data_IF_125328691169
#
_entry.id   IF_125328691169
#
_cell.length_a   1.000
_cell.length_b   1.000
_cell.length_c   1.000
_cell.angle_alpha   90.00
_cell.angle_beta   90.00
_cell.angle_gamma   90.00
#
_symmetry.space_group_name_H-M   'P 1'
#
loop_
_entity.id
_entity.type
_entity.pdbx_description
1 polymer ?
#
# COMPACT_ATOMS: atom_id res chain seq x y z
N UNK A 1 -10.09 -2.32 11.25
CA UNK A 1 -10.83 -2.94 12.01
C UNK A 1 -9.94 -4.45 12.82
N UNK A 2 -9.66 -5.29 11.65
CA UNK A 2 -9.36 -6.65 11.66
C UNK A 2 -7.59 -6.67 11.81
N UNK A 3 -7.10 -5.70 11.12
CA UNK A 3 -5.41 -5.44 11.22
C UNK A 3 -5.38 -5.25 12.93
N UNK A 4 -5.98 -4.23 13.19
CA UNK A 4 -5.87 -3.67 15.03
C UNK A 4 -6.03 -5.16 15.84
N UNK A 5 -6.86 -6.07 15.40
CA UNK A 5 -7.26 -7.09 16.17
C UNK A 5 -6.06 -8.28 16.29
N UNK A 6 -5.60 -8.38 14.52
CA UNK A 6 -4.51 -9.68 14.31
C UNK A 6 -3.44 -8.87 15.63
N UNK A 7 -2.95 -7.83 15.29
CA UNK A 7 -1.91 -7.46 15.73
C UNK A 7 -1.82 -7.59 17.44
N UNK A 8 -2.85 -6.74 17.73
CA UNK A 8 -3.02 -7.07 19.59
C UNK A 8 -3.34 -8.44 19.91
N UNK A 9 -3.79 -9.94 18.92
CA UNK A 9 -3.66 -10.87 19.45
C UNK A 9 -2.18 -11.67 19.24
N UNK A 10 -1.39 -11.54 17.70
CA UNK A 10 0.05 -11.93 17.82
C UNK A 10 1.03 -11.01 18.81
N UNK A 11 0.54 -9.62 19.43
CA UNK A 11 1.02 -9.46 20.53
C UNK A 11 1.08 -9.90 21.93
N UNK A 12 -0.01 -10.38 22.18
CA UNK A 12 0.00 -11.51 23.41
C UNK A 12 0.69 -12.54 23.02
N UNK A 13 1.01 -12.94 22.10
CA UNK A 13 1.34 -14.60 21.80
C UNK A 13 2.73 -14.22 21.61
N UNK A 14 3.48 -12.75 21.32
CA UNK A 14 4.46 -12.69 21.57
C UNK A 14 5.41 -13.09 19.67
N UNK A 15 4.48 -12.47 19.32
CA UNK A 15 5.13 -12.57 17.88
C UNK A 15 5.09 -11.14 17.26
N UNK A 16 6.10 -10.85 16.19
CA UNK A 16 6.03 -9.70 15.31
C UNK A 16 4.77 -9.31 15.45
N UNK A 17 4.52 -8.07 14.67
CA UNK A 17 2.81 -7.39 14.21
C UNK A 17 2.69 -7.74 12.95
N UNK A 18 1.59 -8.37 12.56
CA UNK A 18 1.31 -8.72 11.29
C UNK A 18 0.38 -7.88 10.71
N UNK A 19 1.03 -7.13 9.71
CA UNK A 19 0.72 -6.50 8.13
C UNK A 19 0.37 -7.44 7.19
N UNK A 20 -0.74 -6.30 6.45
CA UNK A 20 -1.00 -7.37 4.82
C UNK A 20 0.19 -6.68 3.53
N UNK A 21 0.97 -7.60 3.21
CA UNK A 21 2.18 -7.48 2.56
C UNK A 21 1.14 -6.75 0.83
N UNK A 22 1.85 -6.08 0.63
CA UNK A 22 1.63 -5.71 -1.56
C UNK A 22 1.71 -7.12 -2.31
N UNK A 23 2.91 -7.82 -1.54
CA UNK A 23 2.79 -8.87 -2.65
C UNK A 23 1.74 -9.91 -2.53
N UNK A 24 0.72 -9.70 -1.63
CA UNK A 24 -0.13 -10.34 -1.40
C UNK A 24 -1.38 -10.20 -2.22
N UNK A 25 -1.06 -8.55 -3.07
CA UNK A 25 -1.81 -8.35 -4.46
C UNK A 25 -1.77 -9.22 -5.55
N UNK A 26 -0.62 -9.81 -5.35
CA UNK A 26 -0.52 -10.98 -7.23
C UNK A 26 -1.21 -12.33 -6.87
N UNK A 27 -1.28 -12.81 -5.46
CA UNK A 27 -2.24 -13.64 -5.51
C UNK A 27 -3.51 -13.70 -5.60
N UNK A 28 -4.22 -11.90 -5.66
CA UNK A 28 -5.65 -11.81 -5.90
C UNK A 28 -5.80 -11.72 -7.43
N UNK A 29 -4.65 -11.31 -7.73
CA UNK A 29 -4.82 -11.02 -9.58
C UNK A 29 -4.55 -12.19 -9.83
N UNK A 30 -4.25 -13.55 -9.74
CA UNK A 30 -4.18 -14.84 -9.83
C UNK A 30 -5.48 -15.62 -9.35
N UNK A 31 -6.64 -15.30 -8.93
CA UNK A 31 -8.10 -15.19 -8.98
C UNK A 31 -7.89 -15.58 -7.06
N UNK A 32 -7.10 -15.33 -6.19
CA UNK A 32 -7.36 -15.43 -4.69
C UNK A 32 -8.61 -14.61 -4.25
N UNK A 33 -9.53 -14.09 -4.96
CA UNK A 33 -10.38 -13.07 -4.06
C UNK A 33 -11.27 -14.24 -3.39
N UNK A 34 -11.15 -15.15 -3.24
CA UNK A 34 -12.07 -15.77 -2.29
C UNK A 34 -11.15 -15.67 -0.82
N UNK A 35 -11.61 -15.10 0.50
CA UNK A 35 -11.09 -15.36 1.67
C UNK A 35 -10.27 -16.92 2.13
N UNK A 36 -10.93 -17.89 1.51
CA UNK A 36 -10.62 -19.27 1.67
C UNK A 36 -9.07 -19.31 1.46
N UNK A 37 -8.10 -18.68 0.18
CA UNK A 37 -7.07 -18.47 -0.03
C UNK A 37 -6.39 -18.51 0.77
N UNK A 38 -6.60 -17.46 2.11
CA UNK A 38 -6.09 -16.39 3.49
C UNK A 38 -5.82 -18.09 4.51
N UNK A 39 -7.41 -18.69 4.60
CA UNK A 39 -7.34 -19.64 5.65
C UNK A 39 -6.63 -20.76 4.84
N UNK A 40 -6.33 -21.33 3.89
CA UNK A 40 -5.94 -22.18 3.52
C UNK A 40 -3.67 -21.80 3.17
N UNK A 41 -3.70 -20.96 3.54
CA UNK A 41 -1.91 -20.38 3.28
C UNK A 41 -1.69 -20.34 4.88
N UNK A 42 -2.85 -19.87 5.77
CA UNK A 42 -2.66 -20.13 7.01
C UNK A 42 -2.26 -21.28 7.47
N UNK A 43 -3.13 -22.21 7.34
CA UNK A 43 -3.13 -23.59 7.74
C UNK A 43 -1.98 -24.47 6.92
N UNK A 44 -1.23 -24.26 5.84
CA UNK A 44 -0.16 -24.25 5.04
C UNK A 44 1.24 -23.90 5.82
N UNK A 45 0.94 -22.45 6.67
CA UNK A 45 2.05 -22.00 7.18
C UNK A 45 1.58 -22.81 8.79
N UNK A 46 0.81 -23.30 9.09
CA UNK A 46 0.70 -23.48 10.59
C UNK A 46 1.46 -25.11 10.30
N UNK A 47 1.17 -25.99 9.14
CA UNK A 47 1.74 -27.20 8.89
C UNK A 47 3.32 -27.05 8.52
N UNK A 48 3.52 -25.94 8.34
CA UNK A 48 4.75 -25.92 7.73
C UNK A 48 5.79 -25.27 9.56
N UNK A 49 5.22 -25.50 10.51
CA UNK A 49 6.25 -25.14 11.58
C UNK A 49 6.35 -26.25 12.23
N UNK A 50 5.73 -27.37 11.54
CA UNK A 50 6.23 -28.64 12.28
C UNK A 50 7.94 -29.02 10.71
N UNK A 51 7.75 -28.46 9.99
CA UNK A 51 9.30 -28.89 8.94
C UNK A 51 10.05 -27.07 9.36
N UNK A 52 10.18 -26.37 10.36
CA UNK A 52 11.09 -25.71 11.10
C UNK A 52 12.06 -25.97 11.32
N UNK A 53 12.20 -27.43 12.03
CA UNK A 53 13.85 -27.71 12.38
C UNK A 53 14.50 -27.99 10.82
N UNK A 54 14.09 -28.44 9.54
CA UNK A 54 14.13 -28.83 8.34
C UNK A 54 14.69 -27.17 7.78
N UNK A 55 13.83 -26.57 7.66
CA UNK A 55 14.26 -24.98 7.43
C UNK A 55 15.77 -24.48 8.25
N UNK A 56 15.90 -24.67 9.60
CA UNK A 56 16.84 -24.40 10.06
C UNK A 56 18.34 -25.20 9.99
N UNK A 57 18.28 -26.07 9.38
CA UNK A 57 19.56 -26.76 8.70
C UNK A 57 19.85 -25.63 7.56
N UNK A 58 19.34 -24.68 7.00
CA UNK A 58 19.68 -23.81 5.56
C UNK A 58 20.97 -22.51 6.06
N UNK A 59 21.73 -23.13 5.32
CA UNK A 59 23.14 -22.32 5.61
C UNK A 59 22.85 -20.47 5.65
N UNK A 60 23.28 -19.88 6.72
CA UNK A 60 23.02 -18.37 6.56
C UNK A 60 23.23 -17.62 5.04
N UNK A 61 24.19 -18.15 4.71
CA UNK A 61 24.62 -17.52 3.34
C UNK A 61 23.77 -17.21 2.06
N UNK A 62 23.04 -18.63 1.96
CA UNK A 62 21.46 -18.68 0.91
C UNK A 62 20.59 -17.61 1.29
N UNK A 63 20.31 -17.25 2.50
CA UNK A 63 19.56 -15.87 3.03
C UNK A 63 19.28 -14.84 2.27
N UNK A 64 20.97 -14.49 2.74
CA UNK A 64 21.30 -13.04 2.48
C UNK A 64 21.24 -12.71 0.73
N UNK A 65 21.60 -13.51 -0.23
CA UNK A 65 21.06 -13.02 -1.37
C UNK A 65 19.36 -12.80 -1.76
N UNK A 66 18.33 -13.75 -0.71
CA UNK A 66 17.15 -13.35 -0.98
C UNK A 66 17.09 -11.95 -0.47
N UNK A 67 17.00 -11.81 0.61
CA UNK A 67 17.07 -10.53 1.29
C UNK A 67 17.36 -9.12 0.65
N UNK A 68 18.40 -9.33 -0.19
CA UNK A 68 19.03 -8.38 -1.60
C UNK A 68 17.93 -8.09 -2.19
N UNK A 69 17.42 -9.20 -3.33
CA UNK A 69 16.36 -9.17 -4.08
C UNK A 69 15.00 -8.29 -3.35
N UNK A 70 14.66 -9.48 -2.23
CA UNK A 70 13.17 -8.60 -1.97
C UNK A 70 13.49 -7.41 -1.42
N UNK A 71 14.74 -6.59 -1.06
CA UNK A 71 14.80 -5.18 -0.38
C UNK A 71 14.84 -4.22 -1.70
N UNK A 72 15.53 -4.80 -2.87
CA UNK A 72 15.62 -4.20 -3.96
C UNK A 72 14.60 -4.02 -4.61
N UNK A 73 13.04 -5.03 -4.70
CA UNK A 73 11.83 -5.36 -4.73
C UNK A 73 11.16 -4.20 -4.03
N UNK A 74 11.27 -3.95 -3.00
CA UNK A 74 10.24 -3.12 -2.18
C UNK A 74 10.76 -1.73 -2.19
N UNK A 75 12.01 -1.40 -2.90
CA UNK A 75 12.35 -0.59 -2.66
C UNK A 75 12.13 0.24 -4.27
N UNK A 76 11.36 -0.44 -5.20
CA UNK A 76 10.64 0.04 -6.33
C UNK A 76 9.14 0.63 -6.14
N UNK A 77 8.60 0.37 -4.90
CA UNK A 77 7.41 1.33 -3.89
C UNK A 77 7.85 2.34 -3.98
N UNK A 78 9.19 2.90 -4.02
CA UNK A 78 9.61 4.86 -3.03
C UNK A 78 9.44 5.11 -5.02
N UNK A 79 9.88 4.79 -5.92
CA UNK A 79 9.39 5.61 -7.02
C UNK A 79 7.97 5.75 -7.32
N UNK A 80 6.73 5.43 -6.79
CA UNK A 80 5.69 5.36 -6.88
C UNK A 80 5.12 6.52 -6.12
N UNK A 81 5.77 7.32 -5.48
CA UNK A 81 5.57 8.61 -4.58
C UNK A 81 5.59 9.82 -5.29
N UNK A 82 4.56 10.82 -5.21
CA UNK A 82 4.41 11.44 -5.36
C UNK A 82 5.48 12.86 -5.01
N UNK A 83 6.74 13.08 -5.70
CA UNK A 83 7.53 13.81 -6.26
C UNK A 83 7.57 15.36 -6.43
N UNK A 84 6.51 15.42 -7.57
CA UNK A 84 6.25 16.86 -7.82
C UNK A 84 5.28 17.75 -7.03
N UNK A 85 4.77 17.35 -5.80
CA UNK A 85 4.41 17.89 -4.70
C UNK A 85 5.88 17.85 -3.31
N UNK A 86 5.97 19.10 -3.32
CA UNK A 86 6.82 19.30 -2.41
C UNK A 86 6.66 18.86 -0.73
N UNK A 87 5.33 18.93 -0.17
CA UNK A 87 4.97 19.06 0.72
C UNK A 87 4.23 17.46 1.32
N UNK A 88 4.98 16.30 0.19
CA UNK A 88 4.83 14.78 0.51
C UNK A 88 6.05 14.57 -0.21
N UNK A 89 6.54 15.43 -0.80
CA UNK A 89 8.11 14.46 -1.54
C UNK A 89 9.64 15.10 -0.15
N UNK A 90 9.37 16.20 0.33
CA UNK A 90 9.92 16.16 1.30
C UNK A 90 10.10 15.55 2.49
N UNK A 91 9.08 15.11 3.22
CA UNK A 91 8.53 14.16 4.18
C UNK A 91 8.82 12.30 4.17
N UNK A 92 8.49 12.37 2.55
CA UNK A 92 9.40 10.61 2.11
C UNK A 92 10.32 10.25 2.02
N UNK A 93 11.42 11.87 1.06
CA UNK A 93 12.62 11.58 1.47
C UNK A 93 13.43 11.56 2.82
N UNK A 94 13.03 12.64 3.46
CA UNK A 94 13.30 12.22 5.12
C UNK A 94 13.37 11.06 5.79
N UNK A 95 11.92 10.36 5.20
CA UNK A 95 11.84 8.88 6.13
C UNK A 95 12.92 7.92 5.87
N UNK A 96 12.84 7.89 4.19
CA UNK A 96 14.18 7.26 3.84
C UNK A 96 15.67 7.43 4.14
N UNK A 97 15.75 8.49 4.37
CA UNK A 97 17.57 8.87 4.61
C UNK A 97 17.53 8.78 6.45
N UNK A 98 16.64 8.71 7.47
CA UNK A 98 16.58 9.26 8.50
C UNK A 98 16.54 7.34 9.29
N UNK A 99 16.01 6.83 8.36
CA UNK A 99 16.26 5.06 8.89
C UNK A 99 17.52 4.64 8.51
N UNK A 100 17.66 4.70 7.74
CA UNK A 100 19.32 3.78 7.60
C UNK A 100 20.61 4.72 8.67
N UNK A 101 20.30 6.00 8.70
CA UNK A 101 21.26 7.00 9.62
C UNK A 101 20.91 6.53 11.15
N UNK A 102 19.58 6.41 11.71
CA UNK A 102 19.39 5.63 12.98
C UNK A 102 19.15 4.59 13.24
N UNK A 103 19.56 3.80 12.14
CA UNK A 103 19.36 2.45 12.59
C UNK A 103 17.81 2.02 13.34
N UNK A 104 17.13 2.61 12.83
CA UNK A 104 15.61 2.15 13.63
C UNK A 104 14.62 2.58 12.52
N UNK A 105 13.68 1.71 11.92
CA UNK A 105 12.46 1.79 11.18
C UNK A 105 11.57 2.65 12.19
N UNK A 106 11.35 3.07 13.67
CA UNK A 106 11.02 3.39 14.34
C UNK A 106 11.14 5.07 14.25
N UNK A 107 12.44 5.66 14.52
CA UNK A 107 12.62 7.26 14.54
C UNK A 107 12.48 7.39 13.16
N UNK A 108 13.18 6.80 12.17
CA UNK A 108 12.31 7.27 10.98
C UNK A 108 11.57 7.56 10.57
N UNK A 109 10.33 6.76 10.78
CA UNK A 109 9.18 6.65 10.44
C UNK A 109 8.63 7.85 11.44
N UNK A 110 9.07 8.23 12.65
CA UNK A 110 8.07 9.33 13.20
C UNK A 110 8.54 10.37 12.74
N UNK A 111 9.78 10.69 12.25
CA UNK A 111 10.96 12.01 12.23
C UNK A 111 9.89 12.46 10.67
N UNK A 112 9.34 11.03 9.74
CA UNK A 112 8.59 11.42 8.20
C UNK A 112 6.86 11.81 8.56
N UNK A 113 6.44 11.40 9.57
CA UNK A 113 5.21 11.96 10.09
C UNK A 113 5.00 13.17 10.59
N UNK A 114 6.19 13.73 11.34
CA UNK A 114 5.98 14.45 11.89
C UNK A 114 6.38 16.07 11.07
N UNK A 115 7.59 15.53 9.89
CA UNK A 115 8.12 16.59 8.96
C UNK A 115 6.46 17.00 8.15
N UNK A 116 5.88 15.36 7.94
CA UNK A 116 4.24 15.79 6.86
C UNK A 116 3.45 16.88 8.02
N UNK A 117 3.46 16.45 8.82
CA UNK A 117 2.43 16.98 9.77
C UNK A 117 2.75 18.45 9.92
N UNK A 118 3.72 18.86 10.37
CA UNK A 118 4.58 20.19 10.14
C UNK A 118 4.43 20.68 8.86
N UNK A 119 4.70 20.55 7.80
CA UNK A 119 4.23 20.92 6.13
C UNK A 119 3.49 20.84 5.56
N UNK A 120 2.33 19.88 5.80
CA UNK A 120 0.71 20.13 5.65
C UNK A 120 0.24 20.76 6.55
N UNK A 121 0.39 20.95 7.78
CA UNK A 121 -0.68 21.47 8.53
C UNK A 121 -0.44 23.42 8.73
N UNK A 122 0.89 23.29 8.41
CA UNK A 122 1.24 24.75 7.94
C UNK A 122 0.92 25.75 6.80
N UNK A 123 0.96 24.77 5.57
CA UNK A 123 -0.12 24.97 4.69
C UNK A 123 -1.63 25.56 4.52
N UNK A 124 -1.83 24.27 5.71
CA UNK A 124 -3.70 24.42 5.84
C UNK A 124 -3.75 25.50 6.65
N UNK A 125 -2.54 26.08 7.63
CA UNK A 125 -2.96 26.74 8.93
C UNK A 125 -2.99 27.99 7.90
N UNK A 126 -1.89 28.53 6.64
CA UNK A 126 -2.27 29.80 6.03
C UNK A 126 -3.12 29.69 5.07
N UNK A 127 -3.43 28.91 4.53
CA UNK A 127 -5.10 28.87 3.47
C UNK A 127 -6.44 29.12 4.35
N UNK A 128 -6.51 28.19 5.83
CA UNK A 128 -7.21 29.07 6.96
C UNK A 128 -6.92 30.86 7.24
N UNK A 129 -6.14 30.70 7.76
CA UNK A 129 -5.50 32.16 7.77
C UNK A 129 -6.05 33.28 6.63
N UNK A 130 -6.09 33.05 5.42
CA UNK A 130 -6.06 33.88 4.71
C UNK A 130 -6.80 33.89 3.47
N UNK A 131 -8.28 32.55 3.79
CA UNK A 131 -9.15 32.82 3.51
C UNK A 131 -8.96 32.61 1.82
N UNK A 132 -8.33 32.00 1.38
CA UNK A 132 -8.23 31.60 -0.71
C UNK A 132 -7.30 32.51 -1.05
N UNK A 133 -6.55 33.48 -0.21
CA UNK A 133 -5.57 34.46 -1.28
C UNK A 133 -4.33 33.77 -1.45
N UNK A 134 -3.92 32.82 -0.90
CA UNK A 134 -2.78 32.56 -1.50
C UNK A 134 -2.73 30.99 -1.19
N UNK A 135 -2.75 29.99 -2.39
CA UNK A 135 -2.67 28.57 -2.75
C UNK A 135 -1.25 28.69 -3.20
N UNK A 136 -0.83 27.31 -2.31
CA UNK A 136 0.88 27.04 -2.48
C UNK A 136 0.99 26.69 -3.84
N UNK A 137 1.74 26.88 -4.31
CA UNK A 137 2.08 26.23 -6.06
C UNK A 137 2.01 24.56 -6.30
N UNK A 138 1.52 24.16 -7.48
CA UNK A 138 0.91 22.68 -7.49
C UNK A 138 0.21 22.24 -6.05
N UNK A 139 -0.75 22.66 -5.63
CA UNK A 139 -1.96 22.16 -5.12
C UNK A 139 -2.85 21.25 -6.07
N UNK A 140 -3.02 21.20 -7.41
CA UNK A 140 -3.31 20.10 -8.42
C UNK A 140 -2.90 19.42 -8.02
N UNK A 141 -1.87 18.63 -8.01
CA UNK A 141 -0.67 17.40 -7.80
C UNK A 141 -1.45 16.81 -6.50
N UNK A 142 -2.07 17.37 -5.62
CA UNK A 142 -2.08 16.40 -4.49
C UNK A 142 -2.56 15.40 -4.40
N UNK A 143 -2.53 13.99 -3.83
CA UNK A 143 -2.89 12.96 -3.90
C UNK A 143 -4.30 13.26 -3.00
N UNK A 144 -6.05 13.01 -3.64
CA UNK A 144 -6.65 13.38 -2.89
C UNK A 144 -6.96 12.20 -1.81
N UNK A 145 -7.06 12.74 -0.68
CA UNK A 145 -7.15 11.99 0.83
C UNK A 145 -8.62 12.62 1.13
N UNK A 146 -9.55 11.13 1.26
CA UNK A 146 -11.12 11.75 1.79
C UNK A 146 -11.11 10.82 3.42
N UNK A 147 -11.74 11.69 3.60
CA UNK A 147 -12.36 11.49 5.06
C UNK A 147 -13.22 10.15 5.42
N UNK A 148 -14.17 9.95 4.17
CA UNK A 148 -15.49 9.26 4.28
C UNK A 148 -15.10 7.84 4.06
N UNK A 149 -15.30 7.11 4.95
CA UNK A 149 -15.18 5.67 4.68
C UNK A 149 -16.70 5.03 3.48
N UNK A 150 -16.77 4.95 2.55
CA UNK A 150 -17.47 4.15 1.82
C UNK A 150 -17.63 2.84 2.43
N UNK A 151 -19.34 3.14 2.74
CA UNK A 151 -19.48 1.36 3.69
C UNK A 151 -19.88 1.89 5.14
N UNK A 152 -19.66 3.07 5.86
CA UNK A 152 -20.52 2.98 7.45
C UNK A 152 -19.43 2.45 8.04
N UNK A 153 -20.00 2.26 9.57
CA UNK A 153 -19.16 1.73 10.47
C UNK A 153 -18.82 0.12 10.84
N UNK A 154 -19.88 -0.22 9.97
CA UNK A 154 -20.33 -1.65 9.88
C UNK A 154 -20.00 -2.21 8.37
N UNK A 155 -20.13 -3.65 8.38
CA UNK A 155 -19.30 -4.07 7.11
C UNK A 155 -20.99 -4.06 5.86
N UNK A 156 -20.59 -3.83 5.25
CA UNK A 156 -21.84 -3.88 4.37
C UNK A 156 -22.76 -5.21 4.37
N UNK A 157 -22.23 -6.43 4.25
CA UNK A 157 -22.84 -7.73 4.42
C UNK A 157 -23.82 -7.78 6.22
N UNK A 158 -23.29 -7.32 7.56
CA UNK A 158 -23.86 -7.19 8.55
C UNK A 158 -25.04 -6.09 8.57
N UNK A 159 -24.81 -5.05 7.53
CA UNK A 159 -25.69 -3.79 7.58
C UNK A 159 -27.19 -4.61 6.17
N UNK A 160 -26.86 -5.31 5.31
CA UNK A 160 -27.38 -6.69 4.72
C UNK A 160 -28.54 -7.89 5.25
N UNK A 161 -27.40 -8.12 6.49
CA UNK A 161 -27.76 -8.99 6.86
C UNK A 161 -28.79 -8.71 7.76
N UNK A 162 -28.87 -7.73 8.90
CA UNK A 162 -30.03 -7.27 9.54
C UNK A 162 -30.74 -6.54 8.61
N UNK A 163 -30.62 -6.22 7.60
CA UNK A 163 -31.84 -6.01 6.60
C UNK A 163 -32.30 -7.49 5.84
N UNK A 164 -32.29 -8.53 6.09
CA UNK A 164 -32.75 -9.76 5.85
C UNK A 164 -32.87 -10.03 4.49
N UNK A 165 -31.99 -9.62 3.84
CA UNK A 165 -31.19 -9.79 2.18
C UNK A 165 -30.32 -10.54 2.07
N UNK A 166 -30.66 -11.81 1.41
CA UNK A 166 -30.32 -13.43 0.71
C UNK A 166 -29.20 -12.88 -0.48
N UNK A 167 -28.48 -11.91 -0.45
CA UNK A 167 -27.41 -11.40 -1.65
C UNK A 167 -26.92 -10.67 -0.60
N UNK A 168 -26.34 -11.13 0.78
CA UNK A 168 -25.30 -10.24 1.65
C UNK A 168 -23.95 -10.64 1.70
N UNK A 169 -23.13 -12.13 0.28
CA UNK A 169 -22.13 -12.45 -0.12
C UNK A 169 -21.61 -12.08 -1.89
N UNK A 170 -22.29 -10.56 -2.12
CA UNK A 170 -21.92 -10.36 -3.40
C UNK A 170 -20.72 -9.16 -3.06
N UNK A 171 -19.41 -8.72 -3.53
CA UNK A 171 -19.27 -7.79 -3.74
C UNK A 171 -20.12 -6.50 -4.01
N UNK A 172 -19.87 -5.14 -3.75
CA UNK A 172 -20.33 -4.01 -4.69
C UNK A 172 -19.42 -3.84 -5.83
N UNK A 173 -19.90 -4.08 -6.99
CA UNK A 173 -19.85 -3.90 -8.49
C UNK A 173 -19.45 -2.35 -8.10
N UNK A 174 -19.17 -1.84 -7.38
CA UNK A 174 -19.04 -0.04 -6.60
C UNK A 174 -17.81 0.42 -6.89
N UNK A 175 -16.75 -0.58 -7.03
CA UNK A 175 -15.30 -0.18 -7.01
C UNK A 175 -13.99 -0.25 -8.62
N UNK A 176 -15.05 -0.11 -9.87
CA UNK A 176 -14.50 0.21 -11.16
C UNK A 176 -14.10 2.02 -11.73
N UNK A 177 -14.40 2.57 -11.09
CA UNK A 177 -14.49 3.82 -11.38
C UNK A 177 -13.33 4.85 -11.53
N UNK A 178 -12.60 4.00 -10.23
CA UNK A 178 -11.13 5.09 -9.63
C UNK A 178 -10.39 3.83 -10.20
N UNK A 179 -10.26 2.53 -10.27
CA UNK A 179 -9.00 1.84 -10.15
C UNK A 179 -8.99 1.66 -11.41
N UNK A 180 -10.30 1.40 -12.67
CA UNK A 180 -10.47 0.76 -13.91
C UNK A 180 -9.69 1.66 -14.81
N UNK A 181 -9.69 3.17 -14.34
CA UNK A 181 -9.23 4.72 -14.63
C UNK A 181 -7.81 5.09 -14.87
N UNK A 182 -7.21 4.03 -13.59
CA UNK A 182 -5.84 4.04 -13.82
C UNK A 182 -5.46 3.07 -14.53
N UNK A 183 -5.74 2.06 -14.44
CA UNK A 183 -5.19 0.91 -15.60
C UNK A 183 -5.44 0.89 -16.99
N UNK A 184 -7.17 1.48 -16.92
CA UNK A 184 -7.29 2.34 -18.70
C UNK A 184 -6.12 3.21 -19.35
N UNK A 185 -5.85 3.69 -18.81
CA UNK A 185 -4.80 4.63 -19.14
C UNK A 185 -3.77 4.84 -19.35
N UNK A 186 -2.87 3.60 -18.55
CA UNK A 186 -1.54 3.08 -18.28
C UNK A 186 -1.82 2.15 -19.97
N UNK A 187 -2.44 1.65 -19.65
CA UNK A 187 -2.77 0.65 -21.04
C UNK A 187 -2.53 1.70 -22.45
N UNK A 188 -3.44 2.44 -22.67
CA UNK A 188 -3.43 3.59 -23.46
C UNK A 188 -2.13 3.90 -23.63
N UNK A 189 -1.30 4.32 -22.36
CA UNK A 189 0.12 4.86 -23.09
C UNK A 189 0.76 4.10 -23.12
N UNK A 190 0.86 2.88 -23.22
CA UNK A 190 1.95 1.88 -23.27
C UNK A 190 1.27 1.26 -24.97
N UNK A 191 0.50 1.05 -25.27
CA UNK A 191 -0.04 1.27 -26.87
C UNK A 191 0.23 2.36 -27.83
N UNK A 192 0.00 3.38 -27.12
CA UNK A 192 0.90 4.80 -27.98
C UNK A 192 2.24 4.61 -27.99
N UNK A 193 3.34 4.09 -27.19
CA UNK A 193 4.26 3.92 -27.16
C UNK A 193 4.49 2.95 -28.39
N UNK A 194 4.17 2.12 -28.07
CA UNK A 194 4.53 1.09 -29.17
C UNK A 194 4.00 1.12 -30.36
N UNK A 195 2.96 1.96 -30.76
CA UNK A 195 2.73 2.79 -32.15
C UNK A 195 3.76 3.71 -32.43
N UNK A 196 4.33 4.19 -31.83
CA UNK A 196 5.25 5.33 -31.66
C UNK A 196 6.53 4.91 -32.06
N UNK A 197 7.10 3.47 -31.66
CA UNK A 197 8.36 2.87 -31.51
C UNK A 197 8.71 1.85 -33.10
N UNK A 198 7.16 1.37 -33.34
CA UNK A 198 7.08 0.90 -34.81
C UNK A 198 6.92 1.96 -36.23
N UNK A 199 6.82 3.22 -35.40
CA UNK A 199 6.87 4.34 -37.05
C UNK A 199 8.03 4.82 -36.77
N UNK A 200 8.61 5.04 -36.06
CA UNK A 200 9.97 5.15 -36.15
C UNK A 200 11.17 3.92 -36.54
N UNK A 201 10.78 2.58 -36.49
CA UNK A 201 11.45 1.50 -36.63
C UNK A 201 11.36 1.29 -38.49
N UNK A 202 10.00 2.38 -38.97
CA UNK A 202 9.87 1.99 -40.56
C UNK A 202 10.37 2.52 -41.03
N UNK A 203 10.88 3.98 -40.66
CA UNK A 203 11.29 4.93 -41.52
C UNK A 203 13.32 5.47 -41.15
N UNK A 204 13.61 4.11 -41.03
CA UNK A 204 15.47 4.18 -41.29
C UNK A 204 15.16 2.55 -42.09
#
# INVERSE_FOLDING_TARGET
MVDAICVSIGSLFGTPPVSAFIESGAGISEGGMTGLTSCITGLCFFVAIFFAPIFASIPPWATGCTLVIVGALICKAAAEINWRYYSDAIPAFLTIAIMPFTYSIAYGLIAGILSYIVLNGTVWLIEKITSGRIVPPNEDEKEPWTWRISGGFFPPWVCRLARGKKDFWRPEDEHLDHVGVGIEVELESQERMEKRGMVEAKNV
#
